data_IF_017420046251
#
_entry.id   IF_017420046251
#
_cell.length_a   1.000
_cell.length_b   1.000
_cell.length_c   1.000
_cell.angle_alpha   90.00
_cell.angle_beta   90.00
_cell.angle_gamma   90.00
#
_symmetry.space_group_name_H-M   'P 1'
#
loop_
_entity.id
_entity.type
_entity.pdbx_description
1 polymer ?
#
# COMPACT_ATOMS: atom_id res chain seq x y z
N UNK A 1 -5.08 -1.46 30.94
CA UNK A 1 -4.25 -0.31 31.95
C UNK A 1 -5.08 1.21 32.22
N UNK A 2 -5.28 1.57 31.25
CA UNK A 2 -6.27 3.00 31.50
C UNK A 2 -6.97 2.88 32.27
N UNK A 3 -7.79 2.38 32.47
CA UNK A 3 -8.63 2.38 33.74
C UNK A 3 -9.15 2.29 35.04
N UNK A 4 -7.64 0.89 34.93
CA UNK A 4 -7.03 0.36 36.23
C UNK A 4 -5.99 1.78 37.14
N UNK A 5 -5.50 2.57 36.10
CA UNK A 5 -4.31 3.80 36.78
C UNK A 5 -5.71 4.28 37.43
N UNK A 6 -7.01 5.09 36.90
CA UNK A 6 -7.83 6.15 37.03
C UNK A 6 -8.37 5.22 38.24
N UNK A 7 -8.95 4.16 38.44
CA UNK A 7 -9.45 3.11 39.91
C UNK A 7 -8.66 3.61 40.65
N UNK A 8 -6.90 3.15 40.24
CA UNK A 8 -6.05 3.63 41.63
C UNK A 8 -5.75 4.70 42.13
N UNK A 9 -5.47 6.08 41.46
CA UNK A 9 -5.81 6.98 41.57
C UNK A 9 -7.16 7.87 42.43
N UNK A 10 -8.02 7.23 41.73
CA UNK A 10 -9.35 7.53 42.98
C UNK A 10 -9.63 6.54 44.76
N UNK A 11 -8.69 5.34 44.38
CA UNK A 11 -8.57 4.58 45.48
C UNK A 11 -7.52 5.65 46.39
N UNK A 12 -6.85 5.87 45.95
CA UNK A 12 -5.89 6.86 46.88
C UNK A 12 -5.97 8.23 47.31
N UNK A 13 -6.68 9.09 46.56
CA UNK A 13 -7.12 10.16 46.93
C UNK A 13 -8.07 10.13 47.80
N UNK A 14 -9.09 9.18 47.96
CA UNK A 14 -9.91 8.49 49.03
C UNK A 14 -9.60 7.84 49.63
N UNK A 15 -8.20 7.36 49.91
CA UNK A 15 -7.25 6.88 51.26
C UNK A 15 -6.74 8.10 51.94
N UNK A 16 -6.57 9.18 50.89
CA UNK A 16 -5.81 10.40 51.68
C UNK A 16 -6.80 11.36 52.18
N UNK A 17 -7.87 11.73 51.51
CA UNK A 17 -9.09 12.03 52.20
C UNK A 17 -9.54 11.67 53.68
N UNK A 18 -9.71 10.31 53.44
CA UNK A 18 -9.65 10.02 54.83
C UNK A 18 -9.31 9.50 56.22
N UNK A 19 -7.19 9.50 55.58
CA UNK A 19 -6.53 10.01 56.70
C UNK A 19 -6.15 11.44 57.16
N UNK A 20 -6.19 11.98 56.19
CA UNK A 20 -6.31 13.46 56.40
C UNK A 20 -7.92 14.57 56.86
N UNK A 21 -8.52 13.33 57.30
CA UNK A 21 -10.24 14.18 57.31
C UNK A 21 -9.69 15.10 58.60
N UNK A 22 -9.05 15.26 59.81
CA UNK A 22 -8.91 16.44 60.46
C UNK A 22 -7.99 17.61 60.09
N UNK A 23 -7.38 17.06 59.34
CA UNK A 23 -6.65 18.17 58.74
C UNK A 23 -7.72 18.88 57.69
N UNK A 24 -8.54 18.36 56.59
CA UNK A 24 -9.24 18.54 55.88
C UNK A 24 -10.25 19.72 56.26
N UNK A 25 -10.83 19.29 57.86
CA UNK A 25 -11.92 19.75 58.07
C UNK A 25 -11.56 21.07 59.11
N UNK A 26 -9.92 21.61 59.30
CA UNK A 26 -9.51 22.76 59.57
C UNK A 26 -10.41 23.75 58.88
N UNK A 27 -11.23 24.83 59.60
CA UNK A 27 -11.81 26.35 59.29
C UNK A 27 -11.13 27.35 59.18
N UNK A 28 -10.68 27.32 57.61
CA UNK A 28 -10.20 28.80 57.13
C UNK A 28 -10.94 29.54 56.82
N UNK A 29 -10.58 30.95 56.54
CA UNK A 29 -11.18 32.15 56.19
C UNK A 29 -10.80 31.99 54.50
N UNK A 30 -11.14 32.06 53.27
CA UNK A 30 -11.04 31.86 52.54
C UNK A 30 -11.51 33.29 51.82
N UNK A 31 -10.66 33.97 51.17
CA UNK A 31 -11.05 35.34 50.21
C UNK A 31 -11.17 34.92 48.71
N UNK A 32 -11.91 34.73 47.84
CA UNK A 32 -11.88 34.73 46.41
C UNK A 32 -11.66 35.56 45.70
N UNK A 33 -11.22 36.88 45.90
CA UNK A 33 -10.94 37.85 45.73
C UNK A 33 -12.40 38.62 45.47
N UNK A 34 -14.01 38.17 45.22
CA UNK A 34 -15.09 38.70 44.89
C UNK A 34 -15.73 38.70 45.97
N UNK A 35 -15.65 37.66 46.96
CA UNK A 35 -16.32 36.98 48.05
C UNK A 35 -15.70 36.27 49.52
N UNK A 36 -15.90 36.66 50.32
CA UNK A 36 -15.50 35.88 51.57
C UNK A 36 -15.86 34.68 52.25
N UNK A 37 -15.29 33.56 52.03
CA UNK A 37 -16.28 32.66 52.98
C UNK A 37 -15.30 32.16 54.46
N UNK A 38 -16.35 32.10 55.74
CA UNK A 38 -16.02 32.06 56.87
C UNK A 38 -16.27 30.30 56.86
N UNK A 39 -15.36 29.56 57.60
CA UNK A 39 -15.80 28.35 58.03
C UNK A 39 -15.57 27.11 56.69
N UNK A 40 -14.81 27.37 55.64
CA UNK A 40 -15.16 26.27 54.65
C UNK A 40 -13.28 25.79 55.18
N UNK A 41 -13.82 24.70 54.97
CA UNK A 41 -12.81 23.79 55.36
C UNK A 41 -11.44 23.65 53.88
N UNK A 42 -10.73 24.33 53.81
CA UNK A 42 -10.03 24.82 52.45
C UNK A 42 -8.91 23.16 51.80
N UNK A 43 -9.03 22.26 53.21
CA UNK A 43 -8.30 21.03 52.23
C UNK A 43 -9.57 20.27 51.63
N UNK A 44 -10.55 20.29 51.56
CA UNK A 44 -11.57 19.22 51.22
C UNK A 44 -11.72 20.11 49.61
N UNK A 45 -11.82 21.20 49.61
CA UNK A 45 -11.92 21.96 48.38
C UNK A 45 -10.82 21.68 47.21
N UNK A 46 -9.63 21.76 48.04
CA UNK A 46 -8.31 21.28 47.27
C UNK A 46 -8.11 19.75 47.17
N UNK A 47 -8.32 18.87 47.80
CA UNK A 47 -8.47 18.29 47.20
C UNK A 47 -9.14 17.08 46.24
N UNK A 48 -11.14 17.95 46.14
CA UNK A 48 -11.82 17.77 45.27
C UNK A 48 -11.65 18.60 44.05
N UNK A 49 -10.82 19.54 43.99
CA UNK A 49 -10.53 20.69 42.98
C UNK A 49 -9.27 19.83 42.02
N UNK A 50 -8.62 19.15 43.13
CA UNK A 50 -7.27 18.60 42.36
C UNK A 50 -7.45 16.92 41.84
N UNK A 51 -8.30 16.69 42.56
CA UNK A 51 -9.34 15.42 41.70
C UNK A 51 -10.02 15.28 40.51
N UNK A 52 -10.74 17.04 40.22
CA UNK A 52 -11.49 16.92 39.15
C UNK A 52 -10.54 17.16 37.96
N UNK A 53 -9.44 18.01 38.40
CA UNK A 53 -8.52 18.78 37.27
C UNK A 53 -7.83 16.99 36.56
N UNK A 54 -7.19 16.01 37.99
CA UNK A 54 -6.83 14.84 37.48
C UNK A 54 -7.66 13.95 36.37
N UNK A 55 -8.80 14.32 36.51
CA UNK A 55 -9.64 13.30 36.21
C UNK A 55 -9.59 14.21 34.62
N UNK A 56 -10.15 15.27 34.65
CA UNK A 56 -10.04 15.85 33.22
C UNK A 56 -8.74 15.59 32.13
N UNK A 57 -7.53 15.97 33.07
CA UNK A 57 -6.25 15.62 32.45
C UNK A 57 -6.33 14.09 32.08
N UNK A 58 -6.67 13.22 32.48
CA UNK A 58 -6.77 12.21 32.69
C UNK A 58 -7.41 12.02 31.10
N UNK A 59 -8.96 12.29 30.91
CA UNK A 59 -9.73 12.34 30.08
C UNK A 59 -9.39 12.37 29.02
N UNK A 60 -9.02 14.01 28.97
CA UNK A 60 -8.09 14.38 27.59
C UNK A 60 -6.46 13.72 27.08
N UNK A 61 -5.85 13.25 27.39
CA UNK A 61 -4.70 12.45 27.74
C UNK A 61 -5.35 10.96 26.99
N UNK A 62 -6.09 10.69 27.50
CA UNK A 62 -6.98 9.31 27.29
C UNK A 62 -7.98 9.74 25.87
N UNK A 63 -7.86 10.85 25.04
CA UNK A 63 -8.67 11.06 24.23
C UNK A 63 -7.65 10.96 22.89
N UNK A 64 -6.41 11.48 23.22
CA UNK A 64 -5.38 11.91 22.53
C UNK A 64 -4.66 10.37 21.87
N UNK A 65 -4.78 9.94 23.05
CA UNK A 65 -4.42 8.21 22.93
C UNK A 65 -5.44 7.49 21.79
N UNK A 66 -6.37 7.65 21.59
CA UNK A 66 -7.30 6.95 20.49
C UNK A 66 -6.84 7.79 19.26
N UNK A 67 -6.11 8.13 19.13
CA UNK A 67 -5.89 8.72 17.72
C UNK A 67 -4.34 8.18 16.77
N UNK A 68 -3.80 7.81 18.12
CA UNK A 68 -2.69 6.74 17.65
C UNK A 68 -2.65 5.46 17.02
N UNK A 69 -4.12 5.13 17.51
CA UNK A 69 -4.72 3.43 17.08
C UNK A 69 -5.32 3.79 15.57
N UNK A 70 -6.07 4.79 15.27
CA UNK A 70 -6.85 5.15 14.22
C UNK A 70 -5.82 5.44 13.25
N UNK A 71 -4.57 5.94 13.16
CA UNK A 71 -3.57 6.04 11.82
C UNK A 71 -3.07 5.39 11.52
N UNK A 72 -2.50 3.73 12.55
CA UNK A 72 -2.46 2.42 12.18
C UNK A 72 -3.39 1.72 11.51
N UNK A 73 -4.47 1.91 12.07
CA UNK A 73 -5.41 1.11 11.13
C UNK A 73 -5.77 1.67 9.72
N UNK A 74 -5.91 2.82 9.32
CA UNK A 74 -5.58 3.77 8.18
C UNK A 74 -4.34 3.54 7.07
N UNK A 75 -3.43 3.73 7.91
CA UNK A 75 -2.19 3.09 7.55
C UNK A 75 -2.11 1.74 6.57
N UNK A 76 -2.90 0.77 7.11
CA UNK A 76 -3.02 -0.77 7.05
C UNK A 76 -3.49 -0.81 5.36
N UNK A 77 -4.91 0.27 5.28
CA UNK A 77 -6.04 0.44 4.60
C UNK A 77 -5.17 1.10 3.33
N UNK A 78 -4.26 1.87 3.62
CA UNK A 78 -3.48 2.68 2.36
C UNK A 78 -3.05 1.89 1.78
N UNK A 79 -1.93 1.16 2.52
CA UNK A 79 -0.81 -0.03 2.23
C UNK A 79 -1.55 -1.20 0.87
N UNK A 80 -3.26 -1.73 1.87
CA UNK A 80 -3.45 -2.75 0.46
C UNK A 80 -4.04 -1.98 -0.60
N UNK A 81 -5.12 -0.12 -0.45
CA UNK A 81 -5.33 0.39 -1.51
C UNK A 81 -3.98 0.53 -2.47
N UNK A 82 -2.97 0.61 -2.13
CA UNK A 82 -1.65 1.23 -2.77
C UNK A 82 -1.38 -0.51 -3.76
N UNK A 83 -1.37 -1.49 -3.17
CA UNK A 83 -0.97 -3.25 -3.50
C UNK A 83 -2.14 -3.73 -4.50
N UNK A 84 -3.31 -3.00 -4.46
CA UNK A 84 -4.03 -3.37 -5.49
C UNK A 84 -3.85 -2.95 -6.68
N UNK A 85 -3.50 -1.46 -6.52
CA UNK A 85 -3.22 -0.67 -7.95
C UNK A 85 -1.87 -0.74 -8.23
N UNK A 86 -0.88 -1.38 -7.81
CA UNK A 86 0.30 -1.89 -8.12
C UNK A 86 0.01 -3.28 -8.96
N UNK A 87 -0.62 -4.01 -7.94
CA UNK A 87 -1.08 -5.56 -8.81
C UNK A 87 -1.66 -5.07 -10.21
N UNK A 88 -2.51 -4.83 -10.38
CA UNK A 88 -3.39 -4.03 -11.49
C UNK A 88 -2.88 -3.76 -12.56
N UNK A 89 -1.40 -2.56 -12.65
CA UNK A 89 -0.49 -1.95 -13.06
C UNK A 89 0.43 -2.72 -13.59
N UNK A 90 0.77 -3.89 -12.86
CA UNK A 90 1.61 -4.93 -13.01
C UNK A 90 1.22 -6.19 -13.80
N UNK A 91 0.07 -6.48 -13.36
CA UNK A 91 -0.66 -7.57 -14.45
C UNK A 91 -0.74 -7.12 -16.08
N UNK A 92 -1.12 -5.72 -15.74
CA UNK A 92 -1.05 -5.05 -17.50
C UNK A 92 0.29 -5.15 -18.06
N UNK A 93 1.19 -4.66 -16.73
CA UNK A 93 2.63 -4.62 -18.07
C UNK A 93 2.81 -5.60 -18.34
N UNK A 94 2.62 -6.94 -17.49
CA UNK A 94 3.05 -8.57 -18.18
C UNK A 94 2.01 -8.97 -19.17
N UNK A 95 0.77 -8.72 -19.26
CA UNK A 95 0.20 -9.20 -20.35
C UNK A 95 0.29 -8.15 -21.75
N UNK A 96 0.70 -6.78 -21.27
CA UNK A 96 1.70 -6.26 -22.57
C UNK A 96 2.55 -6.94 -23.16
N UNK A 97 3.57 -7.04 -22.16
CA UNK A 97 4.90 -8.21 -22.70
C UNK A 97 4.61 -9.08 -23.57
N UNK A 98 3.48 -9.83 -22.68
CA UNK A 98 3.61 -10.90 -23.23
C UNK A 98 2.82 -11.61 -24.72
N UNK A 99 1.94 -10.27 -24.82
CA UNK A 99 1.35 -9.50 -26.68
C UNK A 99 2.72 -9.62 -27.47
N UNK A 100 3.45 -8.40 -26.83
CA UNK A 100 4.81 -8.04 -27.68
C UNK A 100 5.34 -9.14 -27.94
N UNK A 101 5.84 -10.09 -27.15
CA UNK A 101 6.47 -11.28 -27.10
C UNK A 101 5.69 -12.15 -28.59
N UNK A 102 4.66 -12.74 -28.28
CA UNK A 102 3.67 -13.32 -29.07
C UNK A 102 3.46 -12.70 -30.65
N UNK A 103 3.86 -11.44 -30.75
CA UNK A 103 3.30 -10.74 -32.22
C UNK A 103 4.59 -10.52 -32.50
N UNK A 104 6.23 -10.41 -31.63
CA UNK A 104 7.70 -10.59 -32.15
C UNK A 104 7.36 -12.47 -32.80
N UNK A 105 7.07 -13.35 -31.94
CA UNK A 105 7.25 -14.54 -32.17
C UNK A 105 6.19 -15.15 -33.11
N UNK A 106 5.17 -14.68 -33.49
CA UNK A 106 4.32 -14.78 -34.95
C UNK A 106 5.31 -13.98 -35.92
N UNK A 107 5.46 -13.23 -36.25
CA UNK A 107 6.32 -12.21 -36.72
C UNK A 107 7.59 -12.47 -37.21
N UNK A 108 8.29 -13.18 -36.57
CA UNK A 108 9.41 -14.15 -37.29
C UNK A 108 9.53 -15.15 -38.19
N UNK A 109 8.53 -15.72 -38.40
CA UNK A 109 8.42 -16.75 -39.36
C UNK A 109 8.06 -16.11 -40.73
N UNK A 110 7.49 -15.11 -40.47
CA UNK A 110 6.66 -14.25 -41.29
C UNK A 110 7.99 -13.51 -42.11
N UNK A 111 8.96 -13.17 -41.38
CA UNK A 111 9.76 -12.19 -41.95
C UNK A 111 10.90 -12.80 -42.29
N UNK A 112 11.36 -14.04 -41.70
CA UNK A 112 12.79 -14.75 -42.17
C UNK A 112 12.58 -16.34 -42.83
N UNK A 113 11.54 -17.11 -42.89
CA UNK A 113 11.43 -18.33 -43.49
C UNK A 113 10.60 -18.37 -44.86
N UNK A 114 9.29 -17.97 -45.10
CA UNK A 114 8.66 -18.63 -46.03
C UNK A 114 8.92 -17.95 -47.22
N UNK A 115 9.58 -16.23 -47.09
CA UNK A 115 9.27 -15.51 -48.22
C UNK A 115 10.84 -16.38 -48.93
N UNK A 116 12.09 -15.61 -48.39
CA UNK A 116 13.56 -16.50 -48.64
C UNK A 116 12.97 -17.54 -49.63
N UNK A 117 12.54 -18.84 -48.55
CA UNK A 117 12.67 -20.00 -49.21
C UNK A 117 11.79 -19.97 -50.25
N UNK A 118 10.83 -19.31 -50.51
CA UNK A 118 9.54 -19.46 -51.43
C UNK A 118 10.28 -18.77 -52.92
N UNK A 119 11.25 -17.27 -52.88
CA UNK A 119 11.84 -16.99 -54.13
C UNK A 119 13.07 -17.71 -54.52
N UNK A 120 13.90 -18.73 -53.33
CA UNK A 120 15.10 -19.89 -54.08
C UNK A 120 14.10 -20.70 -54.41
N UNK A 121 13.29 -21.23 -53.89
CA UNK A 121 12.64 -22.51 -55.03
C UNK A 121 12.22 -21.81 -56.13
N UNK A 122 11.80 -20.75 -56.49
CA UNK A 122 11.42 -20.07 -57.91
C UNK A 122 12.48 -20.34 -58.77
N UNK A 123 13.81 -19.51 -58.15
CA UNK A 123 15.11 -19.24 -59.09
C UNK A 123 15.22 -21.07 -59.29
N UNK A 124 15.39 -21.93 -58.32
CA UNK A 124 15.79 -23.27 -58.91
C UNK A 124 14.98 -23.84 -59.74
N UNK A 125 14.03 -23.77 -59.72
CA UNK A 125 12.69 -23.80 -60.68
C UNK A 125 12.92 -23.33 -62.19
N UNK A 126 13.24 -22.34 -62.50
CA UNK A 126 13.49 -21.14 -63.46
C UNK A 126 15.06 -21.96 -64.15
N UNK A 127 16.37 -22.35 -63.14
CA UNK A 127 17.33 -23.04 -63.86
C UNK A 127 17.00 -24.13 -63.97
N UNK A 128 16.11 -25.10 -63.76
CA UNK A 128 15.92 -26.22 -63.68
C UNK A 128 15.14 -26.21 -65.48
N UNK A 129 14.22 -25.11 -65.75
CA UNK A 129 14.16 -24.95 -67.00
C UNK A 129 14.61 -24.29 -68.21
N UNK A 130 15.98 -23.85 -67.51
CA UNK A 130 16.61 -23.32 -68.34
C UNK A 130 18.18 -24.62 -69.05
N UNK A 131 18.46 -25.09 -68.06
CA UNK A 131 19.46 -26.52 -68.36
C UNK A 131 18.05 -27.25 -69.04
N UNK A 132 16.86 -27.67 -69.21
CA UNK A 132 16.32 -28.47 -69.47
C UNK A 132 16.55 -27.98 -71.35
N UNK A 133 16.15 -26.76 -71.35
CA UNK A 133 16.10 -26.03 -72.73
C UNK A 133 17.07 -25.87 -73.54
N UNK A 134 18.65 -25.58 -72.78
CA UNK A 134 19.80 -25.88 -73.49
C UNK A 134 19.94 -27.21 -73.93
N UNK A 135 19.65 -28.40 -72.55
CA UNK A 135 20.04 -29.45 -73.04
C UNK A 135 19.06 -30.54 -74.36
N UNK A 136 17.63 -29.65 -74.72
CA UNK A 136 16.76 -29.82 -75.86
C UNK A 136 17.69 -29.27 -76.68
N UNK A 137 18.22 -28.14 -76.84
CA UNK A 137 19.24 -27.15 -77.90
C UNK A 137 20.19 -27.92 -78.50
N UNK A 138 20.54 -28.64 -77.54
CA UNK A 138 22.01 -29.28 -77.68
C UNK A 138 21.66 -30.33 -78.77
N UNK A 139 20.25 -31.44 -78.33
CA UNK A 139 20.39 -33.06 -78.66
C UNK A 139 19.71 -32.38 -80.59
N UNK A 140 18.91 -30.98 -80.59
CA UNK A 140 18.59 -30.73 -81.64
C UNK A 140 19.87 -30.48 -82.39
N UNK A 141 20.15 -29.68 -82.34
CA UNK A 141 21.96 -29.14 -82.53
C UNK A 141 22.65 -30.27 -83.04
N UNK A 142 22.66 -31.29 -82.23
CA UNK A 142 23.61 -33.10 -82.50
C UNK A 142 23.04 -33.72 -83.45
N UNK A 143 21.23 -33.89 -83.47
CA UNK A 143 21.03 -34.27 -84.42
C UNK A 143 20.42 -33.41 -85.72
N UNK A 144 20.84 -32.32 -86.02
CA UNK A 144 21.01 -31.38 -87.17
C UNK A 144 22.38 -31.60 -87.98
N UNK A 145 23.37 -31.91 -87.37
CA UNK A 145 24.46 -31.83 -87.42
C UNK A 145 25.20 -33.70 -87.64
N UNK A 146 24.80 -34.78 -86.70
CA UNK A 146 24.88 -36.13 -87.48
C UNK A 146 23.76 -36.86 -88.14
N UNK A 147 22.78 -36.03 -88.74
CA UNK A 147 21.71 -36.71 -89.68
C UNK A 147 21.83 -36.10 -91.21
#
# INVERSE_FOLDING_TARGET
MRTVVLIVVLVLLALFALLNTNALMFPHTISLGFVTYTGVPMGLVLLILGTLLALIFYFWAGLSGLRAQADSARLLRDIEQLRVTLDSKEGSRFAQLQTHIDERLNALPAASGSSELSTVNARIDALQRDVNLQLAQLDDYLKGKLG
#
